data_IF_716185097069
#
_entry.id   IF_716185097069
#
_cell.length_a   1.000
_cell.length_b   1.000
_cell.length_c   1.000
_cell.angle_alpha   90.00
_cell.angle_beta   90.00
_cell.angle_gamma   90.00
#
_symmetry.space_group_name_H-M   'P 1'
#
loop_
_entity.id
_entity.type
_entity.pdbx_description
1 polymer ?
#
# COMPACT_ATOMS: atom_id res chain seq x y z
N UNK A 1 -15.79 16.09 3.19
CA UNK A 1 -15.10 17.08 4.25
C UNK A 1 -14.90 16.71 4.97
N UNK A 2 -14.94 15.01 5.55
CA UNK A 2 -13.95 15.12 6.46
C UNK A 2 -12.76 14.64 6.01
N UNK A 3 -12.59 14.63 4.58
CA UNK A 3 -11.41 14.20 3.71
C UNK A 3 -10.25 15.26 3.56
N UNK A 4 -10.60 16.43 3.43
CA UNK A 4 -10.13 17.73 3.34
C UNK A 4 -9.67 18.34 4.51
N UNK A 5 -10.34 17.95 5.80
CA UNK A 5 -10.60 18.42 7.10
C UNK A 5 -8.87 17.43 7.55
N UNK A 6 -9.16 16.48 7.06
CA UNK A 6 -7.74 15.64 7.34
C UNK A 6 -6.47 15.97 6.37
N UNK A 7 -6.62 16.44 5.38
CA UNK A 7 -5.52 17.53 4.69
C UNK A 7 -5.44 18.52 5.11
N UNK A 8 -6.28 19.73 5.40
CA UNK A 8 -5.68 20.76 6.40
C UNK A 8 -4.99 20.79 7.39
N UNK A 9 -4.94 19.45 7.95
CA UNK A 9 -3.95 18.96 9.65
C UNK A 9 -2.96 18.76 9.37
N UNK A 10 -2.83 18.02 8.16
CA UNK A 10 -1.94 17.51 7.74
C UNK A 10 -0.95 18.51 6.55
N UNK A 11 -1.24 19.62 6.82
CA UNK A 11 -0.27 20.68 5.81
C UNK A 11 -0.72 20.42 3.99
N UNK A 12 -1.39 19.66 3.94
CA UNK A 12 -1.50 19.16 2.54
C UNK A 12 -2.76 19.87 1.57
N UNK A 13 -2.65 20.75 0.50
CA UNK A 13 -3.41 21.46 -0.26
C UNK A 13 -4.21 20.30 -1.01
N UNK A 14 -5.87 21.12 -0.36
CA UNK A 14 -7.09 19.99 -0.75
C UNK A 14 -7.85 21.16 -0.76
N UNK A 15 -8.77 20.93 -1.92
CA UNK A 15 -10.35 21.73 -2.42
C UNK A 15 -11.22 20.35 -2.18
N UNK A 16 -12.50 20.91 -2.19
CA UNK A 16 -13.89 20.40 -2.97
C UNK A 16 -14.34 20.57 -4.00
N UNK A 17 -14.41 20.48 -4.79
CA UNK A 17 -14.93 20.22 -5.99
C UNK A 17 -16.59 19.78 -6.24
N UNK A 18 -17.47 20.46 -6.22
CA UNK A 18 -19.03 20.18 -6.28
C UNK A 18 -19.28 20.22 -8.06
N UNK A 19 -20.16 19.35 -8.72
CA UNK A 19 -20.97 19.33 -9.62
C UNK A 19 -21.41 18.28 -10.25
N UNK A 20 -21.59 17.45 -11.32
CA UNK A 20 -22.27 15.95 -11.31
C UNK A 20 -21.52 15.26 -11.42
N UNK A 21 -21.91 14.02 -11.05
CA UNK A 21 -21.58 12.33 -11.83
C UNK A 21 -22.16 11.34 -11.67
N UNK A 22 -21.94 10.92 -12.49
CA UNK A 22 -23.11 9.83 -13.16
C UNK A 22 -24.54 10.30 -13.47
N UNK A 23 -24.84 11.73 -13.87
CA UNK A 23 -26.11 11.85 -13.93
C UNK A 23 -26.46 12.66 -12.28
N UNK A 24 -25.78 12.63 -11.78
CA UNK A 24 -26.36 13.30 -10.52
C UNK A 24 -25.50 14.28 -9.51
N UNK A 25 -25.96 15.03 -8.76
CA UNK A 25 -25.14 16.35 -8.11
C UNK A 25 -23.84 15.24 -7.20
N UNK A 26 -22.79 15.62 -7.17
CA UNK A 26 -21.65 15.35 -6.15
C UNK A 26 -21.31 15.96 -5.40
N UNK A 27 -20.10 15.62 -5.01
CA UNK A 27 -18.84 16.78 -4.49
C UNK A 27 -17.80 15.81 -4.32
N UNK A 28 -16.28 15.99 -4.82
CA UNK A 28 -15.35 15.12 -4.39
C UNK A 28 -14.17 16.24 -4.04
N UNK A 29 -12.77 15.32 -4.13
CA UNK A 29 -12.08 16.59 -3.72
C UNK A 29 -10.75 16.73 -4.63
N UNK A 30 -10.04 17.53 -4.55
CA UNK A 30 -8.40 18.14 -5.42
C UNK A 30 -7.20 18.03 -4.34
N UNK A 31 -6.33 16.82 -4.58
CA UNK A 31 -5.19 17.05 -3.44
C UNK A 31 -4.39 17.51 -5.00
N UNK A 32 -3.60 18.49 -3.74
CA UNK A 32 -1.55 19.30 -4.72
C UNK A 32 -0.50 18.10 -4.13
N UNK A 33 0.12 17.43 -4.68
CA UNK A 33 1.33 16.72 -4.54
C UNK A 33 2.41 17.37 -4.60
N UNK A 34 3.54 16.89 -4.11
CA UNK A 34 4.97 16.87 -3.75
C UNK A 34 5.25 17.96 -5.56
N UNK A 35 4.63 16.92 -6.35
CA UNK A 35 5.15 16.94 -7.85
C UNK A 35 4.42 18.86 -8.33
N UNK A 36 3.42 19.07 -7.91
CA UNK A 36 3.15 20.46 -8.16
C UNK A 36 1.87 20.61 -8.76
N UNK A 37 1.49 18.89 -9.12
CA UNK A 37 0.36 18.26 -9.41
C UNK A 37 -1.00 18.54 -8.91
N UNK A 38 -2.23 18.27 -9.49
CA UNK A 38 -3.05 18.18 -8.82
C UNK A 38 -4.09 16.82 -8.74
N UNK A 39 -4.59 16.23 -8.14
CA UNK A 39 -5.10 15.05 -8.63
C UNK A 39 -6.73 14.39 -7.82
N UNK A 40 -7.46 14.13 -8.43
CA UNK A 40 -8.62 13.40 -8.22
C UNK A 40 -9.22 12.79 -6.86
N UNK A 41 -9.73 12.88 -6.18
CA UNK A 41 -10.10 11.69 -4.96
C UNK A 41 -11.81 11.98 -5.10
N UNK A 42 -12.00 10.58 -4.90
CA UNK A 42 -13.83 10.64 -4.65
C UNK A 42 -13.90 9.27 -3.82
N UNK A 43 -13.97 10.12 -1.90
CA UNK A 43 -13.76 8.91 -1.16
C UNK A 43 -15.26 7.98 -1.45
N UNK A 44 -16.23 8.88 -1.73
CA UNK A 44 -17.79 8.07 -1.71
C UNK A 44 -17.31 7.04 -2.91
N UNK A 45 -16.59 7.43 -4.34
CA UNK A 45 -16.45 6.07 -5.03
C UNK A 45 -15.51 5.03 -4.76
N UNK A 46 -14.90 5.35 -3.63
CA UNK A 46 -13.90 4.21 -3.04
C UNK A 46 -14.59 3.96 -2.13
N UNK A 47 -15.53 3.87 -1.77
CA UNK A 47 -16.37 3.33 -0.59
C UNK A 47 -17.42 2.48 -0.80
N UNK A 48 -17.34 1.07 -1.51
CA UNK A 48 -18.07 0.61 -2.48
C UNK A 48 -18.44 -1.13 -1.37
N UNK A 49 -18.40 -0.96 0.19
CA UNK A 49 -18.47 -2.07 0.65
C UNK A 49 -17.02 -2.35 1.01
N UNK A 50 -16.15 -2.52 0.10
CA UNK A 50 -14.16 -2.55 0.23
C UNK A 50 -14.20 -0.82 -0.22
N UNK A 51 -12.74 -0.78 0.51
CA UNK A 51 -12.12 0.38 0.37
C UNK A 51 -11.00 0.18 -1.16
N UNK A 52 -12.22 0.95 -1.94
CA UNK A 52 -11.23 0.91 -3.36
C UNK A 52 -10.63 2.03 -3.42
N UNK A 53 -9.39 2.01 -4.68
CA UNK A 53 -8.28 2.72 -4.45
C UNK A 53 -8.54 3.41 -5.91
N UNK A 54 -9.59 3.63 -6.42
CA UNK A 54 -9.82 3.76 -8.30
C UNK A 54 -10.03 5.31 -8.24
N UNK A 55 -10.11 5.83 -7.39
CA UNK A 55 -10.58 7.46 -7.38
C UNK A 55 -10.16 8.18 -6.22
N UNK A 56 -8.50 7.40 -5.59
CA UNK A 56 -7.91 7.95 -5.10
C UNK A 56 -6.57 8.69 -5.69
N UNK A 57 -6.13 9.61 -5.39
CA UNK A 57 -5.26 10.51 -6.20
C UNK A 57 -5.11 10.01 -7.69
N UNK A 58 -6.23 10.21 -8.59
CA UNK A 58 -6.05 9.92 -9.99
C UNK A 58 -5.72 11.06 -10.65
N UNK A 59 -5.00 11.02 -12.02
CA UNK A 59 -4.67 12.23 -12.97
C UNK A 59 -6.47 12.36 -13.48
N UNK A 60 -7.19 13.40 -13.90
CA UNK A 60 -8.42 13.98 -14.46
C UNK A 60 -8.16 13.33 -16.02
N UNK A 61 -6.74 13.20 -16.85
CA UNK A 61 -7.07 12.79 -17.67
C UNK A 61 -6.82 11.00 -17.93
N UNK A 62 -6.83 10.14 -16.64
CA UNK A 62 -6.87 9.16 -16.66
C UNK A 62 -8.06 8.24 -16.46
N UNK A 63 -7.43 6.95 -17.41
CA UNK A 63 -8.86 6.13 -17.48
C UNK A 63 -9.17 5.67 -16.26
N UNK A 64 -11.11 5.22 -16.51
CA UNK A 64 -11.48 4.70 -14.91
C UNK A 64 -11.87 3.47 -14.97
N UNK A 65 -11.31 2.93 -14.43
CA UNK A 65 -11.84 1.31 -14.38
C UNK A 65 -13.25 0.69 -14.06
N UNK A 66 -13.71 1.49 -13.45
CA UNK A 66 -15.12 1.40 -13.29
C UNK A 66 -16.24 1.90 -14.44
N UNK A 67 -15.81 2.92 -15.74
CA UNK A 67 -16.64 2.87 -16.65
C UNK A 67 -15.80 2.46 -17.69
N UNK A 68 -14.91 1.93 -17.87
CA UNK A 68 -14.07 1.19 -18.83
C UNK A 68 -12.91 1.98 -19.59
N UNK A 69 -12.07 1.79 -20.41
CA UNK A 69 -11.19 2.13 -20.62
C UNK A 69 -11.18 3.29 -21.21
N UNK A 70 -12.44 4.31 -21.92
CA UNK A 70 -12.87 5.14 -22.04
C UNK A 70 -13.12 6.19 -21.45
N UNK A 71 -13.26 6.25 -20.27
CA UNK A 71 -13.88 6.96 -19.35
C UNK A 71 -12.52 7.60 -18.85
N UNK A 72 -12.46 9.04 -18.19
CA UNK A 72 -11.68 9.68 -17.29
C UNK A 72 -12.19 10.18 -16.41
N UNK A 73 -11.44 10.46 -15.20
CA UNK A 73 -11.89 10.66 -14.35
C UNK A 73 -12.80 12.44 -14.15
N UNK A 74 -12.03 13.33 -15.11
CA UNK A 74 -12.31 14.44 -15.45
C UNK A 74 -13.72 14.44 -16.10
N UNK A 75 -13.97 13.13 -17.42
CA UNK A 75 -14.79 12.44 -17.79
C UNK A 75 -16.16 12.47 -17.01
N UNK A 76 -16.12 11.95 -16.25
CA UNK A 76 -16.94 11.46 -14.94
C UNK A 76 -17.64 12.10 -14.19
N UNK A 77 -16.22 13.38 -13.91
CA UNK A 77 -16.54 14.46 -13.08
C UNK A 77 -16.73 15.74 -13.66
N UNK A 78 -18.19 16.22 -13.91
CA UNK A 78 -17.92 17.63 -14.07
C UNK A 78 -18.79 18.51 -13.28
N UNK A 79 -17.33 19.88 -13.02
CA UNK A 79 -17.67 20.59 -12.16
C UNK A 79 -18.95 21.82 -12.74
N UNK A 80 -19.23 22.38 -11.43
CA UNK A 80 -20.38 23.26 -11.69
C UNK A 80 -19.98 24.55 -11.38
N UNK A 81 -18.65 24.63 -11.10
CA UNK A 81 -18.00 25.96 -10.92
C UNK A 81 -17.67 26.25 -9.39
N UNK A 82 -18.15 25.55 -8.62
CA UNK A 82 -18.24 25.47 -7.45
C UNK A 82 -17.29 24.75 -6.75
N UNK A 83 -16.27 25.57 -5.33
CA UNK A 83 -15.48 24.94 -4.67
C UNK A 83 -15.59 25.61 -3.57
N UNK A 84 -14.39 24.66 -2.77
CA UNK A 84 -14.63 24.97 -1.57
C UNK A 84 -13.24 24.74 -0.49
N UNK A 85 -12.85 25.82 0.02
CA UNK A 85 -11.26 25.84 0.30
C UNK A 85 -10.13 25.59 -0.20
N UNK A 86 -10.61 26.54 -1.03
CA UNK A 86 -9.05 26.79 -2.16
C UNK A 86 -9.42 28.23 -2.51
N UNK A 87 -8.77 28.43 -3.86
CA UNK A 87 -8.95 29.45 -5.00
C UNK A 87 -10.02 28.52 -5.84
N UNK A 88 -10.89 29.18 -6.12
CA UNK A 88 -12.05 29.35 -7.36
C UNK A 88 -11.64 29.53 -8.53
N UNK A 89 -10.26 29.96 -8.70
CA UNK A 89 -9.59 30.36 -10.09
C UNK A 89 -8.26 28.95 -10.45
N UNK A 90 -8.38 28.22 -9.84
CA UNK A 90 -7.43 26.26 -9.73
C UNK A 90 -8.34 26.21 -10.86
N UNK A 91 -6.90 26.31 -12.23
CA UNK A 91 -7.04 25.55 -13.51
C UNK A 91 -6.50 23.85 -12.68
N UNK A 92 -7.19 22.80 -12.71
CA UNK A 92 -6.00 21.71 -12.43
C UNK A 92 -5.59 21.08 -13.61
N UNK A 93 -4.19 20.81 -13.66
CA UNK A 93 -3.98 20.52 -14.87
C UNK A 93 -4.24 19.04 -15.45
N UNK A 94 -4.21 18.71 -16.21
CA UNK A 94 -4.89 17.19 -17.42
C UNK A 94 -3.54 16.60 -17.36
N UNK A 95 -3.81 15.45 -16.01
CA UNK A 95 -2.72 14.44 -16.27
C UNK A 95 -2.95 13.00 -16.44
N UNK A 96 -2.40 11.87 -17.22
CA UNK A 96 -2.30 10.97 -17.35
C UNK A 96 -2.14 9.58 -16.26
N UNK A 97 -1.34 10.19 -15.57
CA UNK A 97 -0.69 9.21 -14.29
C UNK A 97 -1.42 9.66 -13.27
N UNK A 98 -1.19 8.69 -12.36
CA UNK A 98 -2.07 8.83 -10.85
C UNK A 98 -0.53 8.93 -10.18
N UNK A 99 -0.75 10.07 -8.97
CA UNK A 99 0.47 10.51 -8.39
C UNK A 99 0.55 9.27 -7.38
N UNK A 100 -0.94 8.22 -7.18
CA UNK A 100 -0.82 7.36 -6.09
C UNK A 100 -1.34 6.05 -7.35
N UNK A 101 -0.61 5.57 -7.34
CA UNK A 101 -0.58 3.74 -7.83
C UNK A 101 -1.07 2.98 -6.83
N UNK A 102 -2.59 2.76 -6.12
CA UNK A 102 -2.84 1.92 -5.21
C UNK A 102 -2.66 0.74 -5.34
N UNK A 103 -1.60 -0.11 -4.54
CA UNK A 103 -1.59 -1.67 -4.52
C UNK A 103 -1.91 -1.69 -3.19
N UNK A 104 -3.41 -2.11 -2.38
CA UNK A 104 -3.54 -2.50 -1.61
C UNK A 104 -3.97 -3.53 -2.01
N UNK A 105 -3.70 -4.80 -2.00
CA UNK A 105 -3.57 -5.95 -1.78
C UNK A 105 -4.74 -6.17 -0.67
N UNK A 106 -5.95 -6.52 -0.69
CA UNK A 106 -6.67 -6.67 0.35
C UNK A 106 -6.35 -7.92 1.09
N UNK A 107 -5.39 -7.96 1.94
CA UNK A 107 -4.77 -8.80 2.84
C UNK A 107 -5.79 -9.65 3.78
N UNK A 108 -5.80 -10.84 3.06
CA UNK A 108 -6.21 -11.95 4.23
C UNK A 108 -5.67 -12.14 5.71
N UNK A 109 -6.19 -12.72 6.32
CA UNK A 109 -5.58 -12.88 7.78
C UNK A 109 -4.11 -13.36 7.44
N UNK A 110 -3.16 -12.51 8.46
CA UNK A 110 -1.87 -12.99 8.15
C UNK A 110 -0.52 -12.45 7.30
N UNK A 111 -1.13 -11.32 6.79
CA UNK A 111 -0.28 -10.77 6.02
C UNK A 111 -0.20 -9.06 6.83
N UNK A 112 0.52 -7.85 6.47
CA UNK A 112 -0.05 -6.68 6.42
C UNK A 112 1.42 -5.87 5.63
N UNK A 113 0.91 -5.39 5.13
CA UNK A 113 1.53 -4.07 4.00
C UNK A 113 1.90 -2.78 4.88
N UNK A 114 3.76 -2.19 4.70
CA UNK A 114 3.65 -1.06 4.74
C UNK A 114 4.01 -0.53 3.16
N UNK A 115 2.81 0.36 3.23
CA UNK A 115 2.92 1.09 1.92
C UNK A 115 3.96 2.04 1.51
N UNK A 116 4.29 2.96 2.81
CA UNK A 116 5.26 3.74 2.97
C UNK A 116 6.87 3.19 2.59
N UNK A 117 6.99 2.15 3.26
CA UNK A 117 8.85 1.52 2.85
C UNK A 117 8.22 0.41 2.19
N UNK A 118 7.46 -0.08 1.00
CA UNK A 118 7.29 -1.13 0.26
C UNK A 118 7.55 -2.36 0.71
N UNK A 119 7.17 -2.32 1.90
CA UNK A 119 7.00 -4.19 2.69
C UNK A 119 5.96 -4.55 2.55
N UNK A 120 5.74 -5.76 2.45
CA UNK A 120 4.65 -6.85 2.59
C UNK A 120 5.59 -8.03 3.74
N UNK A 121 4.60 -8.21 4.47
CA UNK A 121 4.74 -8.87 5.91
C UNK A 121 4.15 -10.19 5.98
N UNK A 122 4.06 -11.19 6.17
CA UNK A 122 3.63 -12.26 5.76
C UNK A 122 3.85 -13.75 6.78
N UNK A 123 3.17 -14.19 7.73
CA UNK A 123 3.76 -15.14 8.61
C UNK A 123 3.49 -16.70 8.29
N UNK A 124 4.61 -17.14 9.21
CA UNK A 124 4.95 -18.43 8.73
C UNK A 124 4.17 -18.76 8.38
N UNK A 125 4.63 -20.09 7.26
CA UNK A 125 3.23 -20.96 6.62
C UNK A 125 2.58 -20.28 5.24
N UNK A 126 2.05 -18.81 5.60
CA UNK A 126 1.36 -18.03 4.18
C UNK A 126 2.52 -18.08 2.92
N UNK A 127 1.52 -18.06 2.25
CA UNK A 127 1.91 -17.83 0.83
C UNK A 127 1.82 -16.21 0.32
N UNK A 128 2.55 -15.61 -0.25
CA UNK A 128 1.90 -14.37 -0.90
C UNK A 128 0.99 -14.51 -2.14
N UNK A 129 0.74 -15.53 -2.47
CA UNK A 129 -0.83 -15.68 -2.85
C UNK A 129 -1.95 -16.08 -2.68
N UNK A 130 -1.89 -16.85 -1.30
CA UNK A 130 -2.86 -16.73 0.04
C UNK A 130 -3.29 -15.74 0.32
N UNK A 131 -2.45 -14.65 0.68
CA UNK A 131 -2.16 -13.85 1.34
C UNK A 131 -2.61 -12.02 0.84
N UNK A 132 -2.29 -11.98 -0.49
CA UNK A 132 -2.54 -11.29 -1.34
C UNK A 132 -3.84 -11.39 -2.54
N UNK A 133 -4.90 -10.32 -2.54
CA UNK A 133 -5.81 -10.68 -3.83
C UNK A 133 -5.89 -9.83 -4.04
N UNK A 134 -5.94 -9.43 -5.83
CA UNK A 134 -6.17 -8.63 -6.40
C UNK A 134 -7.42 -8.06 -6.91
N UNK A 135 -7.23 -6.47 -6.83
CA UNK A 135 -8.45 -6.11 -7.39
C UNK A 135 -8.64 -6.07 -8.75
N UNK A 136 -10.13 -6.13 -9.51
CA UNK A 136 -9.50 -6.01 -10.88
C UNK A 136 -8.71 -4.78 -11.61
N UNK A 137 -8.15 -5.21 -12.72
CA UNK A 137 -7.37 -4.69 -13.35
C UNK A 137 -6.09 -4.61 -13.09
N UNK A 138 -5.28 -4.70 -11.84
CA UNK A 138 -4.25 -5.20 -11.15
C UNK A 138 -3.86 -7.03 -11.17
N UNK A 139 -2.67 -7.25 -11.96
CA UNK A 139 -2.00 -8.42 -11.74
C UNK A 139 -0.78 -8.48 -10.69
N UNK A 140 -0.40 -9.85 -10.12
CA UNK A 140 1.17 -9.76 -9.36
C UNK A 140 1.70 -10.83 -10.08
N UNK A 141 2.95 -11.00 -9.45
CA UNK A 141 4.00 -11.47 -9.79
C UNK A 141 4.94 -11.69 -8.66
N UNK A 142 5.27 -12.99 -7.85
CA UNK A 142 5.17 -13.51 -7.02
C UNK A 142 7.07 -13.97 -7.17
N UNK A 143 7.95 -13.65 -6.42
CA UNK A 143 9.36 -13.61 -6.29
C UNK A 143 9.51 -15.05 -5.61
N UNK A 144 8.74 -15.56 -4.39
CA UNK A 144 8.74 -16.33 -3.78
C UNK A 144 7.92 -15.70 -2.08
N UNK A 145 7.94 -16.57 -1.54
CA UNK A 145 7.39 -16.46 0.29
C UNK A 145 8.56 -15.83 1.16
N UNK A 146 9.92 -16.38 0.72
CA UNK A 146 10.77 -15.72 2.07
C UNK A 146 11.23 -14.41 1.85
N UNK A 147 11.55 -14.29 3.08
CA UNK A 147 12.34 -12.80 3.14
C UNK A 147 13.23 -12.21 2.05
N UNK A 148 12.54 -11.49 1.66
CA UNK A 148 13.87 -10.34 0.55
C UNK A 148 13.31 -10.68 -0.91
N UNK A 149 12.09 -11.95 -0.85
CA UNK A 149 11.76 -12.15 -2.57
C UNK A 149 10.87 -10.48 -2.82
N UNK A 150 10.80 -10.73 -3.93
CA UNK A 150 10.20 -9.44 -4.36
C UNK A 150 8.61 -9.70 -4.79
N UNK A 151 7.82 -9.06 -4.45
CA UNK A 151 6.66 -8.98 -4.45
C UNK A 151 5.92 -7.73 -5.37
N UNK A 152 5.46 -8.30 -6.85
CA UNK A 152 5.47 -7.09 -7.89
C UNK A 152 4.34 -6.78 -8.28
N UNK A 153 3.23 -5.77 -8.05
CA UNK A 153 2.06 -5.34 -8.54
C UNK A 153 1.83 -4.69 -9.84
N UNK A 154 1.34 -4.58 -10.78
CA UNK A 154 1.23 -4.53 -12.08
C UNK A 154 -0.28 -4.07 -12.46
N UNK A 155 -0.21 -3.02 -12.99
CA UNK A 155 -2.13 -1.96 -13.37
C UNK A 155 -1.53 -1.83 -14.95
N UNK A 156 -1.63 -3.31 -16.04
CA UNK A 156 -1.63 -3.16 -17.38
C UNK A 156 -2.06 -1.95 -17.69
N UNK A 157 -3.47 -1.70 -17.32
CA UNK A 157 -4.04 -0.28 -17.98
C UNK A 157 -3.45 0.68 -18.12
N UNK A 158 -2.83 1.08 -16.78
CA UNK A 158 -1.89 2.25 -16.31
C UNK A 158 -0.74 2.37 -16.90
N UNK A 159 0.16 1.12 -17.45
CA UNK A 159 1.48 1.03 -17.43
C UNK A 159 2.17 1.42 -16.02
N UNK A 160 1.58 0.73 -14.98
CA UNK A 160 2.50 0.91 -13.93
C UNK A 160 2.58 -0.10 -12.95
N UNK A 161 3.98 -0.36 -12.01
CA UNK A 161 4.35 -1.32 -11.68
C UNK A 161 4.78 -0.91 -10.01
N UNK A 162 4.49 -1.64 -9.06
CA UNK A 162 5.61 -1.20 -8.11
C UNK A 162 5.94 -2.57 -7.04
N UNK A 163 6.76 -3.05 -6.56
CA UNK A 163 7.56 -3.98 -6.16
C UNK A 163 8.02 -3.63 -4.51
N UNK A 164 7.24 -4.88 -4.12
CA UNK A 164 7.07 -4.82 -2.42
C UNK A 164 8.29 -6.14 -2.50
N UNK A 165 8.86 -5.59 -0.92
CA UNK A 165 9.76 -6.86 -0.60
C UNK A 165 9.16 -7.27 0.25
N UNK A 166 9.01 -9.10 0.30
CA UNK A 166 8.27 -9.77 1.29
C UNK A 166 9.10 -9.93 2.74
N UNK A 167 8.71 -10.11 3.88
CA UNK A 167 9.03 -9.99 5.07
C UNK A 167 8.43 -11.01 5.46
N UNK A 168 9.17 -12.27 6.06
CA UNK A 168 8.25 -13.31 6.04
C UNK A 168 8.60 -13.13 7.79
N UNK A 169 7.99 -13.44 8.99
CA UNK A 169 8.30 -13.07 10.42
C UNK A 169 8.85 -14.54 10.93
N UNK A 170 9.97 -14.39 11.42
CA UNK A 170 10.63 -15.29 11.73
C UNK A 170 11.60 -16.29 10.87
N UNK A 171 11.87 -15.66 9.41
CA UNK A 171 12.48 -16.08 8.81
C UNK A 171 13.94 -15.34 8.45
N UNK A 172 14.61 -15.80 9.38
CA UNK A 172 16.17 -14.85 9.42
C UNK A 172 16.97 -14.87 7.81
N UNK A 173 17.32 -16.30 7.60
CA UNK A 173 18.19 -16.91 6.94
C UNK A 173 16.70 -17.16 6.21
N UNK A 174 17.18 -16.42 5.16
CA UNK A 174 15.64 -16.61 4.02
C UNK A 174 15.67 -18.07 3.56
N UNK A 175 14.88 -19.08 3.83
CA UNK A 175 14.22 -19.92 3.24
C UNK A 175 13.02 -20.22 3.02
N UNK A 176 11.63 -19.79 3.28
CA UNK A 176 10.23 -19.74 3.07
C UNK A 176 9.95 -20.53 4.15
N UNK A 177 10.24 -20.29 5.45
CA UNK A 177 9.84 -21.31 6.77
C UNK A 177 11.21 -20.58 7.61
N UNK A 178 10.17 -20.90 9.30
CA UNK A 178 10.75 -20.31 10.45
C UNK A 178 11.35 -21.78 10.53
N UNK A 179 13.01 -22.41 10.84
CA UNK A 179 13.44 -22.98 11.61
C UNK A 179 14.54 -23.01 12.58
N UNK A 180 15.44 -23.62 12.62
CA UNK A 180 16.25 -23.38 13.83
C UNK A 180 17.49 -22.75 12.77
N UNK A 181 17.84 -22.69 12.40
CA UNK A 181 19.14 -21.89 11.68
C UNK A 181 18.28 -19.96 11.89
N UNK A 182 17.05 -20.02 11.69
CA UNK A 182 16.45 -18.48 12.14
C UNK A 182 16.95 -18.25 13.57
N UNK A 183 16.41 -19.20 14.52
CA UNK A 183 16.89 -18.79 15.76
C UNK A 183 18.34 -18.43 16.08
N UNK A 184 18.86 -19.75 15.47
CA UNK A 184 20.52 -19.20 15.93
C UNK A 184 21.29 -17.86 15.11
N UNK A 185 20.60 -17.67 13.89
CA UNK A 185 20.70 -16.26 13.81
C UNK A 185 20.62 -14.96 14.22
N UNK A 186 19.15 -15.07 15.39
CA UNK A 186 18.79 -13.97 16.43
C UNK A 186 19.98 -14.29 17.51
N UNK A 187 19.86 -15.07 17.85
CA UNK A 187 21.16 -15.34 19.14
C UNK A 187 22.25 -15.06 19.00
N UNK A 188 22.71 -14.88 17.46
CA UNK A 188 24.12 -14.76 17.26
C UNK A 188 24.09 -13.30 17.08
N UNK A 189 23.30 -12.85 16.78
CA UNK A 189 23.36 -11.32 16.82
C UNK A 189 23.24 -10.59 18.15
N UNK A 190 22.12 -11.19 18.74
CA UNK A 190 22.10 -10.87 20.15
C UNK A 190 23.18 -10.78 21.29
N UNK A 191 24.20 -11.70 20.86
CA UNK A 191 25.77 -11.80 21.81
C UNK A 191 26.60 -11.22 20.80
N UNK A 192 26.25 -10.94 19.54
CA UNK A 192 26.76 -9.90 18.89
C UNK A 192 28.56 -10.85 18.26
N UNK A 193 27.94 -11.97 18.06
CA UNK A 193 28.93 -12.92 17.18
C UNK A 193 28.96 -12.91 15.81
N UNK A 194 27.60 -12.80 15.26
CA UNK A 194 27.13 -12.23 13.84
C UNK A 194 26.35 -11.20 13.84
N UNK A 195 26.50 -10.21 13.51
CA UNK A 195 24.85 -9.13 13.45
C UNK A 195 24.60 -8.95 11.98
N UNK A 196 23.03 -9.20 12.45
CA UNK A 196 22.17 -8.40 11.23
C UNK A 196 22.45 -6.96 10.91
N UNK A 197 22.36 -6.45 9.73
CA UNK A 197 22.48 -5.08 9.03
C UNK A 197 21.35 -4.50 9.68
N UNK A 198 20.96 -3.64 10.19
CA UNK A 198 20.11 -2.61 11.03
C UNK A 198 19.41 -2.36 9.38
N UNK A 199 18.03 -2.54 9.98
CA UNK A 199 16.70 -2.08 8.44
C UNK A 199 17.37 -3.17 7.24
N UNK A 200 17.52 -4.16 7.36
CA UNK A 200 17.96 -5.48 6.01
C UNK A 200 16.51 -6.08 6.34
N UNK A 201 16.25 -6.84 5.30
CA UNK A 201 15.06 -7.74 5.46
C UNK A 201 15.44 -8.39 6.35
N UNK A 202 16.37 -9.00 6.46
CA UNK A 202 16.69 -10.03 7.95
C UNK A 202 16.57 -9.78 8.73
N UNK A 203 16.76 -8.41 9.25
CA UNK A 203 16.78 -7.70 10.65
C UNK A 203 15.22 -7.53 10.60
N UNK A 204 14.76 -7.21 9.99
CA UNK A 204 13.32 -6.93 10.07
C UNK A 204 12.17 -8.33 10.01
N UNK A 205 12.63 -9.37 9.59
CA UNK A 205 12.27 -10.99 9.78
C UNK A 205 12.85 -11.41 11.53
N UNK A 206 13.37 -10.71 11.45
CA UNK A 206 14.50 -10.71 13.06
C UNK A 206 13.28 -9.95 14.27
N UNK A 207 12.95 -9.02 14.31
CA UNK A 207 11.93 -8.30 14.83
C UNK A 207 10.42 -8.83 15.23
N UNK A 208 10.40 -9.99 15.45
CA UNK A 208 9.32 -11.12 15.39
C UNK A 208 8.14 -10.17 16.54
N UNK A 209 8.22 -9.54 17.79
CA UNK A 209 7.81 -8.87 18.67
C UNK A 209 7.15 -7.27 18.26
N UNK A 210 8.43 -6.60 16.96
CA UNK A 210 7.77 -5.37 16.58
C UNK A 210 8.49 -4.03 17.25
N UNK A 211 9.38 -4.29 18.53
CA UNK A 211 9.72 -3.39 19.17
C UNK A 211 10.62 -2.41 18.48
N UNK A 212 11.27 -2.89 17.54
CA UNK A 212 12.02 -2.51 16.82
C UNK A 212 13.60 -2.91 16.99
N UNK A 213 14.24 -3.70 18.19
CA UNK A 213 15.46 -4.09 18.37
C UNK A 213 15.08 -5.55 18.63
N UNK A 214 16.19 -6.16 17.47
CA UNK A 214 16.56 -7.93 17.48
C UNK A 214 17.13 -8.51 19.22
N UNK A 215 16.54 -9.24 19.59
CA UNK A 215 17.36 -9.68 21.08
C UNK A 215 16.46 -10.97 21.08
N UNK A 216 16.88 -11.49 22.75
CA UNK A 216 16.98 -12.87 22.77
C UNK A 216 14.74 -13.31 22.90
N UNK A 217 14.17 -12.10 23.30
CA UNK A 217 12.91 -12.13 23.31
C UNK A 217 12.60 -12.50 22.03
N UNK A 218 12.91 -11.85 20.89
CA UNK A 218 12.73 -12.10 19.45
C UNK A 218 12.82 -14.14 18.93
N UNK A 219 14.53 -14.62 19.90
CA UNK A 219 14.66 -15.42 19.44
C UNK A 219 13.56 -16.34 20.16
N UNK A 220 13.06 -16.23 21.17
CA UNK A 220 12.31 -17.51 22.58
C UNK A 220 10.74 -16.98 21.44
N UNK A 221 10.25 -16.22 20.88
CA UNK A 221 9.22 -15.62 20.08
C UNK A 221 8.96 -16.74 18.34
N UNK A 222 10.32 -17.12 18.17
CA UNK A 222 10.98 -17.81 16.67
C UNK A 222 10.83 -18.93 16.95
N UNK A 223 11.08 -19.19 18.63
CA UNK A 223 11.31 -21.34 18.50
C UNK A 223 9.59 -20.95 19.19
N UNK A 224 8.58 -20.33 19.62
CA UNK A 224 7.27 -20.61 19.70
C UNK A 224 6.15 -20.66 18.01
N UNK A 225 6.78 -19.85 17.12
CA UNK A 225 6.47 -19.70 15.93
C UNK A 225 6.92 -21.26 15.11
N UNK A 226 8.32 -21.73 15.24
CA UNK A 226 8.52 -23.35 14.78
C UNK A 226 7.73 -23.93 15.51
N UNK A 227 7.60 -23.94 16.98
CA UNK A 227 6.80 -25.22 16.93
C UNK A 227 5.59 -25.13 17.08
N UNK A 228 4.57 -23.98 16.42
CA UNK A 228 3.72 -23.66 15.82
C UNK A 228 2.60 -23.19 16.64
N UNK A 229 3.21 -22.41 17.65
CA UNK A 229 2.38 -22.00 18.67
C UNK A 229 1.85 -20.58 19.18
N UNK A 230 2.63 -20.05 18.04
CA UNK A 230 2.74 -18.80 17.33
C UNK A 230 2.84 -18.43 16.49
N UNK A 231 2.00 -17.28 15.50
CA UNK A 231 2.07 -16.73 14.20
C UNK A 231 2.73 -15.83 13.74
#
# INVERSE_FOLDING_TARGET
ESFKILCDKAGIPCVIAVGNSNGGGHAWNYVKMEDGKWYGVDCTFDDQGNVLYDYFLVGTASGNRYFGASETFGGSHTETGKRYGGSFTLTYPTVSENAYSPIVPEINSGATVNEKSKLLYITNGASVNSAVYMQSGYSFASGGNKTGSIFTVSNTSLGTSTGYTVIMRGDVVPSGYVDGSDFDAVVNHSVEDKKLGDGSSEYLAADVNGDGVVDLFDAAEIDLIKAGKAS
#
